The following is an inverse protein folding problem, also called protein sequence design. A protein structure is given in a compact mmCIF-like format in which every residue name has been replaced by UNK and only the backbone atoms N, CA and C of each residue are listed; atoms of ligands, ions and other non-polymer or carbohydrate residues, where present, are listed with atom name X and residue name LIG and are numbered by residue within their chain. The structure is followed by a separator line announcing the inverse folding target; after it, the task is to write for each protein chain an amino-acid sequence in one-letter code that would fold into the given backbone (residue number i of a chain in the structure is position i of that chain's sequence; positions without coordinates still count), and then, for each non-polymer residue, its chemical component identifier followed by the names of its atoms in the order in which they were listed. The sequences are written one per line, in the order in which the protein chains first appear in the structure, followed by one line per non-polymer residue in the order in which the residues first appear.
data_IF_837372271185
#
_entry.id   IF_837372271185
#
_cell.length_a   1.000
_cell.length_b   1.000
_cell.length_c   1.000
_cell.angle_alpha   90.00
_cell.angle_beta   90.00
_cell.angle_gamma   90.00
#
_symmetry.space_group_name_H-M   'P 1'
#
loop_
_entity.id
_entity.type
_entity.pdbx_description
1 polymer ?
#
# COMPACT_ATOMS: atom_id res chain seq x y z
N UNK A 1 10.89 30.18 27.23
CA UNK A 1 11.14 28.72 26.34
C UNK A 1 10.53 29.24 25.45
N UNK A 2 11.44 29.87 23.98
CA UNK A 2 11.30 30.37 22.61
C UNK A 2 10.57 29.11 21.77
N UNK A 3 9.53 28.87 21.53
CA UNK A 3 8.92 28.47 20.38
C UNK A 3 9.59 29.11 19.15
N UNK A 4 10.70 28.38 18.11
CA UNK A 4 10.72 28.63 17.02
C UNK A 4 9.87 28.22 16.08
N UNK A 5 8.86 29.02 15.43
CA UNK A 5 8.21 28.14 14.23
C UNK A 5 8.88 28.75 13.11
N UNK A 6 8.86 26.88 12.65
CA UNK A 6 9.52 26.72 11.65
C UNK A 6 8.59 26.84 10.22
N UNK A 7 8.94 27.40 9.16
CA UNK A 7 7.70 27.46 8.21
C UNK A 7 7.47 26.07 7.32
N UNK A 8 6.55 26.22 7.25
CA UNK A 8 6.20 24.51 6.29
C UNK A 8 5.52 25.20 4.98
N UNK A 9 6.57 24.15 3.84
CA UNK A 9 6.20 24.68 2.56
C UNK A 9 5.08 23.60 1.87
N UNK A 10 4.46 23.96 1.26
CA UNK A 10 3.43 22.71 0.36
C UNK A 10 3.96 22.52 -0.76
N UNK A 11 4.33 21.70 -1.54
CA UNK A 11 4.84 21.38 -2.69
C UNK A 11 3.47 20.61 -3.57
N UNK A 12 2.92 21.23 -4.24
CA UNK A 12 1.72 20.84 -5.49
C UNK A 12 2.67 20.27 -6.53
N UNK A 13 3.53 19.25 -6.49
CA UNK A 13 3.51 18.69 -7.97
C UNK A 13 2.76 18.01 -8.35
N UNK A 14 2.30 18.00 -9.69
CA UNK A 14 1.09 17.79 -10.53
C UNK A 14 0.76 16.01 -10.19
N UNK A 15 -0.30 15.90 -9.90
CA UNK A 15 -1.61 15.03 -9.93
C UNK A 15 -2.12 14.75 -8.45
N UNK A 16 -3.41 15.19 -8.56
CA UNK A 16 -4.23 15.14 -7.95
C UNK A 16 -4.01 15.78 -6.52
N UNK A 17 -4.76 17.36 -7.15
CA UNK A 17 -4.96 18.19 -5.40
C UNK A 17 -6.23 17.65 -5.73
N UNK A 18 -6.51 16.79 -3.69
CA UNK A 18 -7.51 17.10 -2.93
C UNK A 18 -7.10 18.30 -2.27
N UNK A 19 -7.85 19.38 -2.84
CA UNK A 19 -8.26 20.80 -1.87
C UNK A 19 -9.08 20.04 -1.04
N UNK A 20 -8.62 19.82 0.49
CA UNK A 20 -9.33 19.72 1.76
C UNK A 20 -10.08 21.62 1.75
N UNK A 21 -11.04 21.52 0.90
CA UNK A 21 -11.91 22.39 2.01
C UNK A 21 -12.19 22.57 3.05
N UNK A 22 -11.70 22.45 4.16
CA UNK A 22 -12.36 23.15 5.49
C UNK A 22 -13.57 24.19 5.57
N UNK A 23 -14.04 23.28 5.01
CA UNK A 23 -16.05 23.94 5.45
C UNK A 23 -15.26 24.85 6.87
N UNK A 24 -15.79 25.91 7.02
CA UNK A 24 -15.59 26.58 8.05
C UNK A 24 -16.31 26.05 9.58
N UNK A 25 -15.53 26.56 10.26
CA UNK A 25 -16.16 26.58 11.89
C UNK A 25 -15.74 28.07 12.17
N UNK A 26 -16.71 28.82 11.76
CA UNK A 26 -16.57 30.09 12.48
C UNK A 26 -16.43 30.70 13.48
N UNK A 27 -15.39 30.52 14.09
CA UNK A 27 -15.02 30.69 15.64
C UNK A 27 -14.43 32.28 15.82
N UNK A 28 -16.06 33.32 16.51
CA UNK A 28 -16.00 34.62 16.68
C UNK A 28 -14.66 35.33 17.24
N UNK A 29 -13.83 36.00 16.85
CA UNK A 29 -12.46 36.91 17.62
C UNK A 29 -11.14 36.50 17.36
N UNK A 30 -10.95 35.53 16.25
CA UNK A 30 -9.90 35.51 15.91
C UNK A 30 -9.53 36.10 14.57
N UNK A 31 -8.46 37.02 14.87
CA UNK A 31 -7.88 37.98 13.81
C UNK A 31 -7.15 36.79 12.81
N UNK A 32 -7.60 36.62 11.64
CA UNK A 32 -6.41 36.05 10.67
C UNK A 32 -5.20 36.71 10.31
N UNK A 33 -4.13 36.13 10.90
CA UNK A 33 -3.26 36.73 9.71
C UNK A 33 -2.85 36.13 9.28
N UNK A 34 -3.15 37.09 7.79
CA UNK A 34 -2.51 36.69 6.65
C UNK A 34 -1.05 36.05 6.31
N UNK A 35 -0.99 34.56 6.40
CA UNK A 35 0.32 34.47 6.31
C UNK A 35 0.70 33.81 4.66
N UNK A 36 1.30 35.40 4.24
CA UNK A 36 1.76 35.37 2.96
C UNK A 36 2.55 33.76 2.63
N UNK A 37 1.98 32.98 1.66
CA UNK A 37 3.06 32.24 1.15
C UNK A 37 4.11 32.81 0.98
N UNK A 38 5.30 32.55 1.64
CA UNK A 38 6.71 32.76 0.76
C UNK A 38 6.96 31.66 -0.67
N UNK A 39 7.25 32.41 -1.85
CA UNK A 39 7.43 32.55 -2.73
C UNK A 39 8.11 30.96 -2.96
N UNK A 40 8.11 29.58 -2.94
CA UNK A 40 8.51 28.05 -2.96
C UNK A 40 9.69 28.28 -3.69
N UNK A 41 11.16 28.28 -3.52
CA UNK A 41 11.74 28.17 -4.49
C UNK A 41 11.75 26.72 -5.40
N UNK A 42 11.33 26.81 -6.51
CA UNK A 42 10.95 26.16 -7.39
C UNK A 42 11.97 25.07 -7.57
N UNK A 43 13.60 24.97 -6.65
CA UNK A 43 14.17 24.65 -7.25
C UNK A 43 14.37 23.20 -6.08
N UNK A 44 14.23 23.44 -5.01
CA UNK A 44 14.64 22.78 -3.81
C UNK A 44 14.35 21.02 -4.26
N UNK A 45 15.46 20.66 -3.82
CA UNK A 45 15.47 19.18 -3.81
C UNK A 45 15.42 17.99 -2.62
N UNK A 46 14.48 17.33 -2.41
CA UNK A 46 14.12 16.18 -1.43
C UNK A 46 15.75 15.60 -0.96
N UNK A 47 16.10 15.80 0.49
CA UNK A 47 17.58 15.73 0.14
C UNK A 47 17.51 14.63 1.26
N UNK A 48 16.11 14.15 2.36
CA UNK A 48 16.31 12.88 3.31
C UNK A 48 15.05 13.10 3.69
N UNK A 49 14.46 11.78 3.89
CA UNK A 49 13.36 11.35 4.89
C UNK A 49 13.59 11.58 6.28
N UNK A 50 12.72 12.47 7.16
CA UNK A 50 12.62 13.04 8.56
C UNK A 50 11.22 11.42 9.49
N UNK A 51 12.36 10.07 9.25
CA UNK A 51 12.23 9.55 10.06
C UNK A 51 10.97 9.07 11.62
N UNK A 52 11.66 10.51 12.31
CA UNK A 52 11.07 10.42 13.43
C UNK A 52 9.76 11.42 13.31
N UNK A 53 9.49 11.72 12.45
CA UNK A 53 8.43 12.48 11.90
C UNK A 53 6.73 11.74 10.48
N UNK A 54 7.33 10.23 10.96
CA UNK A 54 6.76 9.05 10.42
C UNK A 54 5.15 9.37 11.00
N UNK A 55 3.98 9.03 9.89
CA UNK A 55 2.93 8.45 10.57
C UNK A 55 2.33 7.64 9.97
N UNK A 56 1.26 6.67 9.92
CA UNK A 56 0.09 5.69 9.32
C UNK A 56 0.82 5.85 7.75
N UNK A 57 -0.06 7.06 7.65
CA UNK A 57 -0.43 7.69 6.28
C UNK A 57 0.60 8.84 5.48
N UNK A 58 1.84 9.50 5.94
CA UNK A 58 2.26 10.14 5.96
C UNK A 58 3.83 10.16 5.76
N UNK A 59 4.72 11.26 5.14
CA UNK A 59 6.05 11.06 5.36
C UNK A 59 6.55 12.38 5.01
N UNK A 60 7.88 12.61 5.30
CA UNK A 60 8.20 14.10 5.84
C UNK A 60 9.46 14.40 5.18
N UNK A 61 9.82 15.18 4.44
CA UNK A 61 11.21 15.25 3.55
C UNK A 61 11.78 16.67 3.83
N UNK A 62 13.38 16.51 4.31
CA UNK A 62 13.91 17.75 4.84
C UNK A 62 14.13 17.96 2.77
N UNK A 63 13.89 19.48 2.68
CA UNK A 63 14.61 19.93 1.40
C UNK A 63 15.95 20.03 1.32
N UNK A 64 16.43 20.95 0.36
CA UNK A 64 17.96 21.53 0.22
C UNK A 64 17.84 22.89 0.25
N UNK A 65 17.12 23.78 0.51
CA UNK A 65 16.69 24.69 0.99
C UNK A 65 16.67 24.78 2.67
N UNK A 66 16.68 23.61 3.43
CA UNK A 66 16.50 23.83 4.53
C UNK A 66 14.92 23.97 5.20
N UNK A 67 14.41 23.99 4.00
CA UNK A 67 12.79 23.55 4.16
C UNK A 67 12.21 22.58 4.38
N UNK A 68 11.11 21.56 4.75
CA UNK A 68 11.03 20.94 4.75
C UNK A 68 9.26 20.43 3.95
N UNK A 69 8.75 18.96 3.00
CA UNK A 69 7.63 19.01 2.62
C UNK A 69 7.05 17.51 3.18
N UNK A 70 5.95 17.50 3.09
CA UNK A 70 5.26 16.58 3.50
C UNK A 70 3.96 15.90 2.24
N UNK A 71 4.12 14.68 2.35
CA UNK A 71 3.87 13.49 1.56
C UNK A 71 2.48 13.23 2.28
N UNK A 72 0.77 13.16 2.18
CA UNK A 72 0.10 12.49 2.15
C UNK A 72 -0.38 10.88 1.52
N UNK A 73 -0.66 9.92 1.74
CA UNK A 73 -1.01 9.15 0.91
C UNK A 73 -2.56 8.50 1.31
N UNK A 74 -3.05 8.11 0.56
CA UNK A 74 -4.42 7.64 0.54
C UNK A 74 -4.70 6.19 1.36
N UNK A 75 -3.15 5.36 1.41
CA UNK A 75 -3.22 4.20 1.45
C UNK A 75 -2.23 3.82 2.93
N UNK A 76 -1.84 3.46 4.09
CA UNK A 76 -0.98 3.51 5.21
C UNK A 76 0.23 2.84 4.29
N UNK A 77 1.37 3.76 4.63
CA UNK A 77 2.53 3.65 4.18
C UNK A 77 3.43 3.44 5.02
N UNK A 78 3.48 3.18 6.67
CA UNK A 78 3.91 3.03 7.45
C UNK A 78 3.38 1.98 8.44
N UNK A 79 3.33 0.80 9.18
CA UNK A 79 2.95 0.43 10.73
C UNK A 79 4.04 0.31 11.59
N UNK A 80 3.26 0.41 13.04
CA UNK A 80 4.14 0.11 14.48
C UNK A 80 4.66 -1.39 14.29
N UNK A 81 5.94 -1.61 14.52
CA UNK A 81 6.76 -2.60 15.38
C UNK A 81 7.31 -2.24 16.43
N UNK A 82 6.77 -2.52 17.46
CA UNK A 82 7.56 -2.65 19.12
C UNK A 82 7.46 -1.17 19.12
N UNK A 83 6.67 -0.38 18.70
CA UNK A 83 6.23 1.31 19.24
C UNK A 83 7.23 1.96 17.68
N UNK A 84 7.64 1.71 17.12
CA UNK A 84 8.72 2.06 16.01
C UNK A 84 7.95 2.25 15.05
N UNK A 85 7.76 3.18 13.93
CA UNK A 85 7.15 2.95 12.78
C UNK A 85 7.96 2.58 11.65
N UNK A 86 7.70 1.55 10.65
CA UNK A 86 8.41 0.81 9.79
C UNK A 86 7.83 0.99 8.40
N UNK A 87 8.12 0.94 7.48
CA UNK A 87 7.78 1.49 6.25
C UNK A 87 7.20 -0.01 5.87
N UNK A 88 6.28 -0.13 5.17
CA UNK A 88 5.11 -0.84 4.26
C UNK A 88 5.96 -1.37 2.99
N UNK A 89 6.14 -2.30 2.99
CA UNK A 89 6.63 -3.10 1.93
C UNK A 89 6.02 -4.50 1.37
N UNK A 90 4.92 -4.26 0.31
CA UNK A 90 4.38 -5.35 0.24
C UNK A 90 4.49 -6.28 -1.13
N UNK A 91 6.33 -5.51 -1.53
CA UNK A 91 7.09 -6.72 -2.36
C UNK A 91 6.86 -8.27 -1.87
N UNK A 92 6.98 -8.87 -2.58
CA UNK A 92 6.77 -10.60 -2.31
C UNK A 92 8.19 -10.81 -2.52
N UNK A 93 8.29 -11.93 -1.63
CA UNK A 93 9.36 -12.61 -1.37
C UNK A 93 9.81 -14.09 -0.83
N UNK A 94 10.39 -14.93 -1.89
CA UNK A 94 9.87 -15.97 -1.53
C UNK A 94 10.28 -16.54 -0.02
N UNK A 95 9.78 -17.66 0.23
CA UNK A 95 9.73 -18.08 1.78
C UNK A 95 9.37 -19.75 1.50
N UNK A 96 10.97 -20.33 1.97
CA UNK A 96 10.77 -21.87 1.72
C UNK A 96 10.85 -22.37 0.04
N UNK A 97 10.69 -23.45 -0.09
CA UNK A 97 10.29 -24.07 -1.62
C UNK A 97 9.17 -23.52 -2.14
N UNK A 98 8.07 -23.36 -1.84
CA UNK A 98 7.03 -23.61 -1.91
C UNK A 98 5.97 -22.34 -1.97
N UNK A 99 6.36 -20.88 -1.52
CA UNK A 99 5.66 -19.83 -0.78
C UNK A 99 5.99 -18.59 -0.91
N UNK A 100 5.64 -17.33 -0.97
CA UNK A 100 6.44 -16.24 -0.99
C UNK A 100 5.55 -15.37 0.16
N UNK A 101 5.92 -14.27 0.63
CA UNK A 101 5.51 -13.65 1.24
C UNK A 101 5.78 -11.82 1.24
N UNK A 102 4.96 -11.20 1.70
CA UNK A 102 5.01 -9.96 2.01
C UNK A 102 6.27 -9.35 2.45
N UNK A 103 6.93 -8.30 2.04
CA UNK A 103 8.56 -8.16 2.87
C UNK A 103 8.45 -7.79 4.43
N UNK A 104 7.61 -6.46 4.40
CA UNK A 104 7.42 -5.80 5.12
C UNK A 104 6.16 -4.99 5.77
N UNK A 105 5.21 -5.67 6.39
CA UNK A 105 3.41 -5.66 6.68
C UNK A 105 3.22 -5.67 8.04
N UNK A 106 2.41 -5.21 8.53
CA UNK A 106 1.64 -5.48 10.01
C UNK A 106 0.39 -6.68 9.66
N UNK A 107 -0.17 -6.77 8.39
CA UNK A 107 -0.71 -7.65 7.58
C UNK A 107 0.35 -8.79 6.51
N UNK A 108 0.80 -9.64 7.56
CA UNK A 108 1.49 -10.69 6.70
C UNK A 108 0.47 -11.27 5.69
N UNK A 109 0.79 -11.32 4.55
CA UNK A 109 0.03 -11.85 3.27
C UNK A 109 1.60 -13.05 2.64
N UNK A 110 0.81 -14.15 3.01
CA UNK A 110 1.31 -15.51 1.78
C UNK A 110 0.56 -16.01 0.50
N UNK A 111 1.53 -16.22 -0.50
CA UNK A 111 0.91 -16.57 -1.19
C UNK A 111 1.20 -18.34 -2.09
N UNK A 112 0.98 -19.04 -2.29
CA UNK A 112 1.74 -20.83 -2.56
C UNK A 112 2.05 -20.09 -4.26
N UNK A 113 3.16 -20.94 -4.34
CA UNK A 113 3.56 -21.22 -5.63
C UNK A 113 2.57 -21.62 -6.61
N UNK A 114 1.66 -22.21 -6.03
CA UNK A 114 1.18 -23.28 -7.35
C UNK A 114 -0.98 -22.64 -6.70
N UNK A 115 -1.57 -22.90 -7.81
CA UNK A 115 -3.10 -22.48 -7.47
C UNK A 115 -4.04 -23.84 -7.02
N UNK A 116 -3.75 -24.96 -7.01
CA UNK A 116 -4.04 -26.01 -6.57
C UNK A 116 -4.08 -26.69 -4.89
N UNK A 117 -3.26 -25.67 -4.04
CA UNK A 117 -3.12 -26.27 -2.85
C UNK A 117 -4.32 -25.89 -2.09
N UNK A 118 -3.90 -26.42 -0.92
CA UNK A 118 -5.05 -26.17 0.15
C UNK A 118 -5.21 -24.40 0.57
N UNK A 119 -4.31 -23.89 0.62
CA UNK A 119 -4.67 -23.02 0.77
C UNK A 119 -3.74 -21.88 -0.02
N UNK A 120 -3.92 -21.02 -1.11
CA UNK A 120 -3.60 -20.29 -2.17
C UNK A 120 -3.38 -19.36 -1.44
N UNK A 121 -4.06 -18.36 -0.85
CA UNK A 121 -3.52 -17.32 0.06
C UNK A 121 -3.91 -17.35 1.31
N UNK A 122 -2.59 -16.74 2.32
CA UNK A 122 -3.14 -16.55 3.72
C UNK A 122 -2.98 -15.09 4.27
N UNK A 123 -3.26 -15.06 4.83
CA UNK A 123 -3.50 -13.57 5.85
C UNK A 123 -3.06 -13.99 7.28
N UNK A 124 -2.11 -13.09 8.03
CA UNK A 124 -1.47 -13.40 9.53
C UNK A 124 -1.26 -11.96 9.76
N UNK A 125 -1.84 -12.30 10.92
CA UNK A 125 -1.99 -10.88 12.35
C UNK A 125 -1.89 -11.49 13.71
N UNK A 126 -0.05 -11.02 13.88
CA UNK A 126 -0.05 -11.94 15.05
C UNK A 126 -0.12 -13.65 15.10
N UNK A 127 -0.77 -14.04 15.82
CA UNK A 127 -1.47 -15.82 16.22
C UNK A 127 -2.47 -15.51 15.52
N UNK A 128 -3.19 -14.85 15.01
CA UNK A 128 -4.41 -14.94 13.90
C UNK A 128 -4.02 -15.31 12.87
N UNK A 129 -4.78 -16.03 11.78
CA UNK A 129 -4.64 -16.00 10.27
C UNK A 129 -6.09 -17.10 10.18
N UNK A 130 -5.75 -16.28 8.31
CA UNK A 130 -7.33 -17.13 7.50
C UNK A 130 -6.51 -17.20 6.18
N UNK A 131 -6.90 -18.72 6.00
CA UNK A 131 -6.14 -18.66 4.38
C UNK A 131 -7.48 -19.53 3.25
N UNK A 132 -7.60 -18.86 2.15
CA UNK A 132 -8.23 -19.99 1.20
C UNK A 132 -7.87 -20.28 0.21
N UNK A 133 -8.95 -21.13 -0.74
CA UNK A 133 -8.05 -21.34 -1.78
C UNK A 133 -9.82 -21.95 -2.89
N UNK A 134 -9.37 -21.51 -4.31
CA UNK A 134 -10.89 -22.44 -5.21
C UNK A 134 -10.63 -23.57 -4.77
N UNK A 135 -11.51 -24.15 -4.89
CA UNK A 135 -12.26 -25.90 -4.68
C UNK A 135 -12.32 -26.45 -6.11
N UNK A 136 -12.51 -27.43 -6.12
CA UNK A 136 -12.93 -28.19 -7.36
C UNK A 136 -11.83 -29.32 -7.93
N UNK A 137 -12.48 -30.43 -8.67
CA UNK A 137 -11.77 -31.51 -8.99
C UNK A 137 -10.80 -30.66 -10.44
N UNK A 138 -11.46 -29.70 -10.93
CA UNK A 138 -10.73 -29.44 -12.13
C UNK A 138 -10.01 -28.00 -12.03
N UNK A 139 -9.63 -27.72 -10.91
CA UNK A 139 -8.53 -26.49 -10.48
C UNK A 139 -7.20 -27.22 -10.99
N UNK A 140 -6.75 -26.10 -11.84
CA UNK A 140 -5.17 -26.68 -12.64
C UNK A 140 -4.26 -26.00 -11.57
N UNK A 141 -2.82 -26.26 -11.91
CA UNK A 141 -2.20 -26.13 -11.27
C UNK A 141 -1.35 -24.94 -11.53
N UNK A 142 -1.85 -24.16 -11.37
CA UNK A 142 -1.25 -22.62 -12.14
C UNK A 142 -0.04 -22.24 -11.43
N UNK A 143 0.96 -21.36 -12.10
CA UNK A 143 2.15 -21.36 -11.36
C UNK A 143 1.54 -19.93 -11.08
N UNK A 144 2.16 -18.90 -9.87
CA UNK A 144 2.05 -17.97 -9.64
C UNK A 144 2.79 -16.80 -10.53
N UNK A 145 2.25 -16.24 -10.97
CA UNK A 145 2.98 -14.56 -11.73
C UNK A 145 2.94 -13.33 -10.57
N UNK A 146 4.36 -12.64 -9.71
CA UNK A 146 4.29 -11.64 -9.21
C UNK A 146 4.93 -10.53 -9.65
N UNK A 147 4.14 -8.80 -9.79
CA UNK A 147 4.13 -8.01 -10.01
C UNK A 147 4.80 -7.39 -8.87
N UNK A 148 5.53 -7.14 -8.85
CA UNK A 148 6.29 -6.22 -7.30
C UNK A 148 6.30 -4.66 -7.59
N UNK A 149 5.89 -4.22 -6.77
CA UNK A 149 5.89 -2.30 -6.63
C UNK A 149 7.46 -2.23 -7.07
N UNK A 150 8.07 -0.92 -7.72
CA UNK A 150 9.25 -0.59 -7.93
C UNK A 150 9.05 0.89 -7.20
N UNK A 151 9.85 1.30 -6.57
CA UNK A 151 10.21 2.87 -6.53
C UNK A 151 11.16 3.53 -7.74
N UNK A 152 11.21 4.67 -8.05
CA UNK A 152 11.12 5.30 -8.91
C UNK A 152 11.99 6.73 -8.05
N UNK A 153 10.84 7.27 -7.26
CA UNK A 153 11.16 8.48 -6.34
C UNK A 153 11.48 8.10 -5.27
N UNK A 154 12.00 9.13 -4.74
CA UNK A 154 12.26 9.21 -2.87
C UNK A 154 10.72 9.28 -1.92
N UNK A 155 9.65 9.71 -2.49
CA UNK A 155 8.23 9.90 -2.51
C UNK A 155 7.45 8.39 -2.96
N UNK A 156 8.18 8.07 -3.93
CA UNK A 156 7.60 6.31 -3.67
C UNK A 156 6.80 5.74 -2.99
N UNK A 157 5.98 4.96 -2.88
CA UNK A 157 6.03 3.58 -1.81
C UNK A 157 5.55 2.13 -2.69
N UNK A 158 6.08 1.19 -1.58
CA UNK A 158 5.68 -0.06 -2.17
C UNK A 158 4.53 -0.86 -1.47
N UNK A 159 3.37 0.16 -1.11
CA UNK A 159 2.19 -0.61 -0.65
C UNK A 159 0.92 -1.18 -1.43
N UNK A 160 1.39 -1.87 -2.82
CA UNK A 160 0.62 -2.60 -3.35
C UNK A 160 1.53 -3.64 -4.66
N UNK A 161 1.01 -4.50 -4.34
CA UNK A 161 1.44 -5.67 -5.35
C UNK A 161 0.59 -6.45 -5.84
N UNK A 162 0.67 -7.14 -7.31
CA UNK A 162 -0.48 -8.33 -7.84
C UNK A 162 0.14 -9.40 -8.19
N UNK A 163 -0.70 -10.00 -7.35
CA UNK A 163 -0.29 -11.99 -7.96
C UNK A 163 -1.50 -12.61 -8.85
N UNK A 164 -1.08 -13.04 -9.52
CA UNK A 164 -1.58 -14.01 -10.43
C UNK A 164 -1.43 -15.36 -10.76
N UNK A 165 -2.54 -16.38 -10.64
CA UNK A 165 -2.85 -17.48 -11.46
C UNK A 165 -3.26 -17.41 -12.63
N UNK A 166 -2.95 -17.91 -14.03
CA UNK A 166 -3.85 -17.80 -15.33
C UNK A 166 -4.02 -19.25 -15.55
N UNK A 167 -5.35 -19.37 -16.31
CA UNK A 167 -5.81 -20.40 -16.33
C UNK A 167 -5.89 -21.44 -15.08
N UNK A 168 -6.79 -21.20 -13.67
CA UNK A 168 -6.83 -22.03 -12.71
C UNK A 168 -8.01 -23.23 -13.53
N UNK A 169 -8.51 -22.56 -13.66
CA UNK A 169 -9.81 -23.07 -14.95
C UNK A 169 -10.19 -22.85 -15.91
N UNK A 170 -10.70 -23.65 -16.89
CA UNK A 170 -11.22 -23.32 -18.29
C UNK A 170 -11.40 -21.87 -18.33
N UNK A 171 -10.72 -20.91 -19.19
CA UNK A 171 -11.29 -19.57 -19.19
C UNK A 171 -10.83 -18.56 -18.12
N UNK A 172 -10.72 -19.29 -17.01
CA UNK A 172 -10.49 -18.38 -15.99
C UNK A 172 -9.34 -18.14 -15.10
N UNK A 173 -8.65 -17.15 -14.89
CA UNK A 173 -8.10 -16.58 -14.11
C UNK A 173 -8.35 -15.95 -13.10
N UNK A 174 -7.37 -16.26 -11.84
CA UNK A 174 -7.10 -15.52 -10.34
C UNK A 174 -6.50 -14.10 -10.29
N UNK A 175 -6.19 -13.06 -9.98
CA UNK A 175 -5.63 -12.16 -9.45
C UNK A 175 -6.18 -11.64 -8.08
N UNK A 176 -4.61 -11.21 -7.60
CA UNK A 176 -4.76 -11.07 -6.01
C UNK A 176 -4.40 -9.06 -6.17
N UNK A 177 -5.03 -8.43 -5.78
CA UNK A 177 -4.20 -7.06 -5.65
C UNK A 177 -4.09 -7.20 -3.85
N UNK A 178 -2.81 -6.72 -3.66
CA UNK A 178 -2.09 -7.02 -2.32
C UNK A 178 -2.03 -5.87 -1.91
N UNK A 179 -2.59 -5.36 -0.80
CA UNK A 179 -2.65 -4.01 0.00
C UNK A 179 -2.09 -4.11 1.54
N UNK A 180 -1.50 -2.73 2.13
CA UNK A 180 -1.15 -2.82 3.33
C UNK A 180 -2.02 -3.78 4.12
N UNK A 181 -2.96 -3.45 4.08
CA UNK A 181 -4.38 -4.18 5.35
C UNK A 181 -5.40 -5.08 4.77
N UNK A 182 -5.67 -5.36 3.34
CA UNK A 182 -5.93 -5.77 2.35
C UNK A 182 -5.57 -6.91 1.63
N UNK A 183 -6.77 -7.83 0.80
CA UNK A 183 -6.28 -8.57 -0.09
C UNK A 183 -7.82 -8.38 -1.14
N UNK A 184 -7.54 -7.72 -2.14
CA UNK A 184 -9.17 -7.89 -3.22
C UNK A 184 -8.83 -8.61 -4.70
N UNK A 185 -9.59 -9.69 -4.28
CA UNK A 185 -9.47 -10.82 -5.17
C UNK A 185 -10.35 -11.00 -6.27
N UNK A 186 -10.14 -10.76 -7.75
CA UNK A 186 -10.45 -10.49 -8.95
C UNK A 186 -10.33 -12.12 -9.60
N UNK A 187 -11.47 -12.22 -10.06
CA UNK A 187 -11.86 -13.69 -10.91
C UNK A 187 -12.14 -13.03 -12.62
N UNK A 188 -11.11 -13.50 -13.34
CA UNK A 188 -11.30 -12.91 -14.69
C UNK A 188 -11.83 -14.14 -15.50
N UNK A 189 -12.59 -14.23 -16.54
CA UNK A 189 -13.37 -15.13 -17.19
C UNK A 189 -13.34 -14.39 -18.88
N UNK A 190 -12.43 -15.03 -19.51
CA UNK A 190 -12.22 -14.85 -20.53
C UNK A 190 -13.42 -14.75 -21.80
N UNK A 191 -14.30 -15.87 -21.78
CA UNK A 191 -15.04 -16.77 -22.57
C UNK A 191 -16.68 -16.52 -21.67
N UNK A 192 -17.41 -16.60 -22.36
CA UNK A 192 -18.44 -16.66 -21.42
C UNK A 192 -18.73 -18.56 -21.69
N UNK A 193 -18.87 -18.74 -20.25
CA UNK A 193 -19.33 -20.13 -19.43
C UNK A 193 -20.21 -20.86 -18.74
N UNK A 194 -20.90 -21.70 -19.28
CA UNK A 194 -22.42 -22.08 -18.97
C UNK A 194 -21.88 -22.03 -16.82
N UNK A 195 -20.97 -22.45 -16.23
CA UNK A 195 -21.24 -22.42 -14.79
C UNK A 195 -20.75 -21.03 -14.43
N UNK A 196 -21.37 -20.49 -13.42
CA UNK A 196 -21.50 -19.52 -12.71
C UNK A 196 -21.27 -19.04 -11.14
N UNK A 197 -20.77 -20.19 -10.83
CA UNK A 197 -20.73 -20.40 -9.57
C UNK A 197 -18.95 -20.72 -9.41
N UNK A 198 -18.21 -20.08 -8.15
CA UNK A 198 -17.04 -20.48 -8.04
C UNK A 198 -17.01 -20.80 -6.59
N UNK A 199 -16.60 -21.93 -5.97
CA UNK A 199 -16.51 -22.29 -4.52
C UNK A 199 -14.92 -21.97 -4.29
N UNK A 200 -14.62 -21.65 -2.93
CA UNK A 200 -13.93 -21.43 -1.87
C UNK A 200 -13.92 -22.17 -0.98
N UNK A 201 -13.00 -22.79 -0.60
CA UNK A 201 -12.20 -23.28 0.89
C UNK A 201 -11.63 -22.45 1.91
N UNK A 202 -12.46 -21.84 3.23
CA UNK A 202 -11.40 -21.18 4.05
C UNK A 202 -11.29 -21.97 5.45
N UNK A 203 -9.75 -21.71 5.37
CA UNK A 203 -9.17 -22.55 6.53
C UNK A 203 -8.98 -22.30 7.38
#
# INVERSE_FOLDING_TARGET
MKITERKCKQIIGGAAAAALLLSGVHLPGAAWKEVKADTVSVNAKITKELINKRNRFLKQFALSDGSFTAVAYSMPVHYKKKGVWKEIDTTMKKVGKKKYQTKSTDLTIQVSKKSNKKSVITLKRGSNSISWALKGKKVKSANVKISNPKKSKQTDVLNQNIVSYSKVLKNTSITYNIFPERVQEVITVSKKQKAKKWTFKIN
#
